data_IF_708135495686
#
_entry.id   IF_708135495686
#
_cell.length_a   1.000
_cell.length_b   1.000
_cell.length_c   1.000
_cell.angle_alpha   90.00
_cell.angle_beta   90.00
_cell.angle_gamma   90.00
#
_symmetry.space_group_name_H-M   'P 1'
#
loop_
_entity.id
_entity.type
_entity.pdbx_description
1 polymer ?
#
# COMPACT_ATOMS: atom_id res chain seq x y z
N UNK A 1 8.30 -18.62 3.78
CA UNK A 1 8.19 -19.92 4.14
C UNK A 1 9.14 -21.11 3.83
N UNK A 2 9.20 -21.86 4.81
CA UNK A 2 10.18 -22.85 4.57
C UNK A 2 9.14 -24.24 5.29
N UNK A 3 9.44 -25.56 3.99
CA UNK A 3 8.49 -26.35 4.02
C UNK A 3 9.56 -27.29 4.34
N UNK A 4 9.16 -28.65 4.59
CA UNK A 4 10.03 -29.90 4.88
C UNK A 4 9.50 -30.53 3.86
N UNK A 5 10.50 -31.96 3.27
CA UNK A 5 9.76 -32.98 2.63
C UNK A 5 8.61 -33.45 2.63
N UNK A 6 8.40 -33.76 3.98
CA UNK A 6 7.40 -34.33 4.80
C UNK A 6 6.18 -33.13 4.86
N UNK A 7 6.29 -32.38 4.01
CA UNK A 7 5.37 -30.82 3.79
C UNK A 7 5.00 -30.33 5.17
N UNK A 8 5.67 -30.46 6.29
CA UNK A 8 5.58 -29.88 7.33
C UNK A 8 5.92 -28.24 7.24
N UNK A 9 5.59 -27.45 7.93
CA UNK A 9 6.25 -26.32 7.87
C UNK A 9 7.12 -26.16 9.06
N UNK A 10 8.71 -25.94 8.36
CA UNK A 10 9.41 -25.81 9.38
C UNK A 10 9.37 -24.40 9.83
N UNK A 11 9.63 -23.32 9.04
CA UNK A 11 9.90 -22.37 9.62
C UNK A 11 8.65 -21.17 8.79
N UNK A 12 8.28 -19.55 9.50
CA UNK A 12 7.10 -18.76 8.79
C UNK A 12 7.69 -18.00 9.17
N UNK A 13 8.51 -16.57 8.48
CA UNK A 13 8.22 -15.43 8.91
C UNK A 13 7.43 -14.60 8.86
N UNK A 14 6.80 -13.25 9.70
CA UNK A 14 5.60 -12.36 9.53
C UNK A 14 5.28 -11.98 8.37
N UNK A 15 3.98 -11.81 8.08
CA UNK A 15 3.52 -11.28 6.93
C UNK A 15 3.88 -9.93 6.67
N UNK A 16 4.09 -9.61 5.60
CA UNK A 16 4.56 -7.70 5.65
C UNK A 16 4.86 -6.92 6.62
N UNK A 17 6.28 -7.69 7.52
CA UNK A 17 7.54 -6.97 7.98
C UNK A 17 8.43 -7.59 7.44
N UNK A 18 9.67 -6.75 7.46
CA UNK A 18 10.91 -6.88 7.36
C UNK A 18 11.70 -7.57 8.04
N UNK A 19 12.28 -8.81 8.10
CA UNK A 19 12.88 -9.66 8.90
C UNK A 19 13.53 -10.40 8.18
N UNK A 20 14.49 -11.62 9.04
CA UNK A 20 15.13 -12.61 8.65
C UNK A 20 14.70 -13.48 9.51
N UNK A 21 14.57 -14.83 9.02
CA UNK A 21 14.17 -16.21 8.99
C UNK A 21 15.37 -16.94 8.74
N UNK A 22 15.78 -17.73 9.50
CA UNK A 22 17.03 -19.18 10.18
C UNK A 22 16.48 -20.03 10.57
N UNK A 23 16.51 -20.91 9.45
CA UNK A 23 16.12 -22.71 9.24
C UNK A 23 17.03 -23.61 9.74
N UNK A 24 17.28 -24.30 10.03
CA UNK A 24 18.09 -25.66 10.02
C UNK A 24 17.38 -26.57 9.68
N UNK A 25 18.32 -27.16 8.45
CA UNK A 25 17.27 -27.98 7.87
C UNK A 25 18.46 -29.48 8.09
N UNK A 26 17.48 -30.70 8.13
CA UNK A 26 18.99 -31.78 8.13
C UNK A 26 18.56 -32.41 6.49
N UNK A 27 19.50 -31.93 5.94
CA UNK A 27 19.90 -32.34 4.53
C UNK A 27 20.62 -34.13 4.56
N UNK A 28 20.13 -34.93 3.35
CA UNK A 28 20.61 -36.25 2.82
C UNK A 28 21.95 -35.92 2.99
N UNK A 29 22.86 -36.30 3.13
CA UNK A 29 24.19 -37.01 3.09
C UNK A 29 24.67 -36.57 1.45
N UNK A 30 26.04 -35.61 1.04
CA UNK A 30 25.93 -35.49 -0.44
C UNK A 30 26.19 -37.39 -1.19
N UNK A 31 25.35 -37.35 -2.21
CA UNK A 31 25.45 -38.61 -2.55
C UNK A 31 26.83 -38.90 -3.86
N UNK A 32 26.86 -37.57 -3.89
CA UNK A 32 28.73 -37.75 -4.61
C UNK A 32 29.92 -37.03 -3.54
N UNK A 33 30.92 -37.60 -3.85
CA UNK A 33 32.50 -37.31 -3.01
C UNK A 33 32.37 -36.46 -3.98
N UNK A 34 32.83 -35.22 -3.73
CA UNK A 34 33.08 -34.05 -4.51
C UNK A 34 34.96 -34.78 -4.92
N UNK A 35 35.97 -33.25 -5.91
CA UNK A 35 37.12 -33.35 -6.08
C UNK A 35 37.71 -33.44 -4.65
N UNK A 36 39.03 -33.97 -4.94
CA UNK A 36 39.95 -33.73 -3.70
C UNK A 36 40.17 -32.31 -3.35
N UNK A 37 40.49 -31.96 -1.88
CA UNK A 37 40.91 -30.99 -1.48
C UNK A 37 41.69 -29.89 -2.27
N UNK A 38 41.25 -28.77 -2.63
CA UNK A 38 42.44 -27.96 -3.65
C UNK A 38 42.20 -28.55 -5.10
N UNK A 39 41.27 -29.89 -5.19
CA UNK A 39 41.39 -29.67 -7.00
C UNK A 39 39.67 -29.61 -7.19
N UNK A 40 39.32 -29.24 -8.46
CA UNK A 40 38.06 -28.58 -9.14
C UNK A 40 37.69 -29.34 -10.58
N UNK A 41 36.54 -30.52 -10.20
CA UNK A 41 35.80 -31.22 -11.15
C UNK A 41 35.00 -29.88 -11.91
N UNK A 42 34.73 -30.46 -13.31
CA UNK A 42 34.23 -29.80 -14.07
C UNK A 42 32.75 -31.19 -14.68
N UNK A 43 31.58 -30.43 -14.28
CA UNK A 43 30.89 -31.49 -15.10
C UNK A 43 29.84 -30.52 -15.85
N UNK A 44 29.52 -31.52 -17.57
CA UNK A 44 28.80 -30.45 -18.37
C UNK A 44 27.62 -31.11 -18.26
N UNK A 45 26.63 -30.18 -17.93
CA UNK A 45 24.95 -30.76 -18.35
C UNK A 45 24.84 -30.13 -19.75
N UNK A 46 23.76 -30.77 -20.07
CA UNK A 46 22.52 -29.58 -21.49
C UNK A 46 23.05 -28.26 -21.20
N UNK A 47 22.75 -27.39 -20.28
CA UNK A 47 23.11 -26.26 -20.77
C UNK A 47 23.66 -25.55 -19.61
N UNK A 48 24.41 -25.78 -18.63
CA UNK A 48 25.90 -25.53 -17.73
C UNK A 48 26.88 -26.22 -17.93
N UNK A 49 27.67 -25.26 -17.47
CA UNK A 49 29.22 -25.81 -16.89
C UNK A 49 28.93 -26.22 -14.89
N UNK A 50 29.10 -27.34 -14.47
CA UNK A 50 29.25 -26.99 -13.02
C UNK A 50 30.41 -27.03 -12.76
N UNK A 51 31.25 -26.26 -12.45
CA UNK A 51 32.53 -26.45 -11.35
C UNK A 51 32.08 -26.54 -9.91
N UNK A 52 32.89 -27.57 -9.68
CA UNK A 52 32.90 -27.74 -8.04
C UNK A 52 34.50 -28.02 -7.69
N UNK A 53 34.71 -27.07 -6.22
CA UNK A 53 35.73 -27.25 -5.65
C UNK A 53 35.58 -27.68 -4.30
N UNK A 54 36.35 -28.04 -3.47
CA UNK A 54 36.38 -29.14 -1.90
C UNK A 54 36.97 -27.69 -1.30
N UNK A 55 36.31 -26.75 -0.60
CA UNK A 55 37.29 -25.25 0.14
C UNK A 55 37.91 -26.19 1.63
N UNK A 56 36.89 -27.43 2.37
CA UNK A 56 37.64 -27.75 3.50
C UNK A 56 37.25 -29.17 3.48
N UNK A 57 38.11 -29.78 4.26
CA UNK A 57 37.76 -31.70 4.49
C UNK A 57 36.94 -31.51 6.43
N UNK A 58 37.15 -30.14 6.95
CA UNK A 58 37.54 -29.98 8.50
C UNK A 58 35.78 -30.24 8.67
N UNK A 59 35.70 -31.36 9.71
CA UNK A 59 34.48 -30.75 10.20
C UNK A 59 33.92 -29.99 10.67
N UNK A 60 32.68 -29.29 10.64
CA UNK A 60 32.22 -28.49 11.70
C UNK A 60 32.23 -28.51 12.67
N UNK A 61 31.88 -27.80 13.89
CA UNK A 61 32.13 -27.81 15.16
C UNK A 61 30.63 -28.41 15.79
N UNK A 62 30.02 -29.62 16.59
CA UNK A 62 29.03 -29.71 17.12
C UNK A 62 28.18 -28.49 17.49
N UNK A 63 27.22 -28.88 16.41
CA UNK A 63 25.93 -27.36 16.64
C UNK A 63 24.58 -27.64 16.76
N UNK A 64 24.22 -26.77 17.71
CA UNK A 64 22.60 -27.40 18.28
C UNK A 64 21.52 -26.82 17.34
N UNK A 65 20.86 -27.34 16.52
CA UNK A 65 19.42 -26.53 15.72
C UNK A 65 18.81 -25.72 16.54
N UNK A 66 18.53 -24.68 16.32
CA UNK A 66 17.42 -23.81 17.14
C UNK A 66 16.15 -23.95 16.50
N UNK A 67 15.28 -24.29 16.56
CA UNK A 67 13.66 -24.30 16.14
C UNK A 67 13.44 -22.96 15.59
N UNK A 68 13.15 -22.59 14.26
CA UNK A 68 12.91 -21.78 13.69
C UNK A 68 11.34 -21.38 14.42
N UNK A 69 10.81 -20.20 14.13
CA UNK A 69 10.10 -19.54 14.22
C UNK A 69 8.32 -19.92 13.21
N UNK A 70 7.45 -20.25 13.29
CA UNK A 70 6.14 -20.34 12.79
C UNK A 70 5.50 -19.13 13.36
N UNK A 71 5.42 -18.08 12.42
CA UNK A 71 4.74 -17.20 12.75
C UNK A 71 3.44 -17.40 12.38
N UNK A 72 2.00 -16.80 13.41
CA UNK A 72 0.83 -17.56 12.73
C UNK A 72 0.51 -16.47 10.92
N UNK A 73 -0.79 -17.19 10.75
CA UNK A 73 -1.32 -16.52 9.52
C UNK A 73 -1.87 -15.45 9.80
N UNK A 74 -1.92 -14.10 8.94
CA UNK A 74 -3.12 -12.86 9.95
C UNK A 74 -3.84 -13.55 8.97
N UNK A 75 -5.44 -13.16 9.60
CA UNK A 75 -7.10 -13.16 8.99
C UNK A 75 -7.02 -12.39 7.51
N UNK A 76 -7.66 -12.90 6.71
CA UNK A 76 -7.62 -12.76 5.37
C UNK A 76 -8.01 -11.06 4.78
N UNK A 77 -8.99 -10.65 6.35
CA UNK A 77 -8.96 -9.09 5.52
C UNK A 77 -7.87 -8.04 6.18
N UNK A 78 -7.20 -9.05 7.14
CA UNK A 78 -6.04 -8.68 7.79
C UNK A 78 -4.77 -8.19 6.64
N UNK A 79 -4.76 -9.86 5.88
CA UNK A 79 -3.62 -9.73 5.28
C UNK A 79 -3.79 -8.41 3.62
N UNK A 80 -5.35 -7.83 3.79
CA UNK A 80 -5.56 -7.31 2.44
C UNK A 80 -5.39 -5.99 3.02
N UNK A 81 -5.70 -5.82 4.37
CA UNK A 81 -5.63 -4.15 4.84
C UNK A 81 -3.42 -4.38 4.82
N UNK A 82 -3.06 -4.80 5.76
CA UNK A 82 -1.70 -4.99 5.56
C UNK A 82 -0.99 -4.82 4.42
N UNK A 83 -1.41 -5.29 2.89
CA UNK A 83 -0.99 -4.98 1.94
C UNK A 83 -0.88 -3.61 1.09
N UNK A 84 -2.25 -2.78 1.20
CA UNK A 84 -2.66 -1.63 1.06
C UNK A 84 -1.94 -0.75 1.67
N UNK A 85 -1.51 -1.05 3.28
CA UNK A 85 -0.97 -0.01 4.10
C UNK A 85 0.84 -0.51 3.02
N UNK A 86 1.20 -1.66 3.27
CA UNK A 86 2.40 -1.83 2.66
C UNK A 86 2.87 -1.13 1.18
N UNK A 87 1.60 -1.09 0.46
CA UNK A 87 1.69 -0.85 -0.98
C UNK A 87 1.79 0.29 -1.04
N UNK A 88 1.33 1.36 -0.42
CA UNK A 88 0.85 2.81 0.06
C UNK A 88 2.46 3.50 0.29
N UNK A 89 2.83 2.63 1.77
CA UNK A 89 4.11 2.90 2.46
C UNK A 89 4.91 3.26 1.23
N UNK A 90 5.80 1.93 0.51
CA UNK A 90 6.40 1.91 0.26
C UNK A 90 6.68 2.51 -1.00
N UNK A 91 5.23 2.73 -1.87
CA UNK A 91 5.38 3.86 -3.28
C UNK A 91 5.44 4.90 -3.00
N UNK A 92 4.83 5.81 -1.71
CA UNK A 92 5.30 6.91 -1.17
C UNK A 92 6.94 7.33 -1.15
N UNK A 93 7.54 6.11 -0.11
CA UNK A 93 8.61 5.97 0.15
C UNK A 93 9.45 6.30 -1.60
N UNK A 94 9.71 5.39 -2.43
CA UNK A 94 10.29 4.80 -3.13
C UNK A 94 10.02 6.28 -4.28
N UNK A 95 8.74 6.97 -4.30
CA UNK A 95 8.97 7.98 -5.46
C UNK A 95 9.68 9.26 -4.81
N UNK A 96 9.62 9.22 -3.24
CA UNK A 96 10.48 10.55 -2.20
C UNK A 96 9.51 11.34 -2.21
N UNK A 97 8.26 11.22 -1.98
CA UNK A 97 7.15 11.62 -1.32
C UNK A 97 7.35 11.79 0.59
N UNK A 98 7.29 12.69 1.23
CA UNK A 98 7.13 13.40 1.96
C UNK A 98 5.67 12.98 3.42
N UNK A 99 4.74 13.14 2.39
CA UNK A 99 3.48 12.84 2.83
C UNK A 99 2.72 13.19 1.41
N UNK A 100 1.55 13.08 2.01
CA UNK A 100 0.20 13.02 1.03
C UNK A 100 -0.79 14.27 1.65
N UNK A 101 -1.60 13.42 0.41
CA UNK A 101 -3.03 14.73 0.46
C UNK A 101 -4.26 13.79 -0.01
N UNK A 102 -5.55 14.42 0.68
CA UNK A 102 -6.71 13.53 0.69
C UNK A 102 -8.33 14.42 0.40
N UNK A 103 -9.33 14.24 -0.36
CA UNK A 103 -10.47 14.48 0.23
C UNK A 103 -11.09 13.94 1.23
N UNK A 104 -11.08 14.56 2.32
CA UNK A 104 -12.44 14.22 3.17
C UNK A 104 -13.56 14.50 2.80
N UNK A 105 -14.80 13.66 2.28
CA UNK A 105 -16.03 13.40 1.88
C UNK A 105 -16.91 13.31 3.15
N UNK A 106 -16.20 12.89 4.29
CA UNK A 106 -17.41 12.08 5.05
C UNK A 106 -18.17 10.40 4.74
N UNK A 107 -17.61 10.31 3.55
CA UNK A 107 -17.89 8.38 3.38
C UNK A 107 -16.45 7.80 3.99
N UNK A 108 -17.18 5.90 3.75
CA UNK A 108 -16.14 5.74 4.40
C UNK A 108 -14.71 5.58 3.57
N UNK A 109 -15.11 5.16 2.10
CA UNK A 109 -13.88 5.47 1.23
C UNK A 109 -12.65 5.88 1.65
N UNK A 110 -12.98 7.29 1.84
CA UNK A 110 -12.26 8.42 2.06
C UNK A 110 -11.75 8.13 3.82
N UNK A 111 -12.41 7.77 4.69
CA UNK A 111 -11.88 7.45 5.73
C UNK A 111 -11.18 6.49 5.79
N UNK A 112 -11.57 5.12 5.33
CA UNK A 112 -10.19 4.41 5.14
C UNK A 112 -9.24 4.43 4.39
N UNK A 113 -8.93 5.36 3.36
CA UNK A 113 -8.04 5.78 2.68
C UNK A 113 -6.73 6.57 3.54
N UNK A 114 -7.35 7.42 4.42
CA UNK A 114 -6.57 8.19 5.54
C UNK A 114 -6.40 7.46 6.57
N UNK A 115 -6.87 6.79 7.33
CA UNK A 115 -6.89 5.14 8.44
C UNK A 115 -5.22 4.56 7.42
N UNK A 116 -5.16 4.27 6.53
CA UNK A 116 -4.44 3.66 5.49
C UNK A 116 -3.14 4.50 5.38
N UNK A 117 -3.50 5.42 5.23
CA UNK A 117 -2.48 6.55 4.96
C UNK A 117 -1.56 7.07 6.34
N UNK A 118 -2.29 7.08 7.18
CA UNK A 118 -2.13 7.07 8.78
C UNK A 118 -0.67 6.02 9.09
N UNK A 119 -1.37 4.87 9.05
CA UNK A 119 -0.63 3.96 9.19
C UNK A 119 0.90 3.20 8.51
N UNK A 120 0.47 3.89 7.20
CA UNK A 120 1.30 3.98 5.88
C UNK A 120 2.88 4.58 6.60
N UNK A 121 2.33 5.85 6.61
CA UNK A 121 3.39 6.95 6.73
C UNK A 121 3.46 7.75 8.18
N UNK A 122 2.55 7.48 9.03
CA UNK A 122 1.92 8.24 10.29
C UNK A 122 1.53 9.37 10.31
N UNK A 123 0.05 9.64 10.99
CA UNK A 123 -0.96 10.21 11.02
C UNK A 123 0.05 12.45 10.24
N UNK A 124 0.95 12.69 11.22
CA UNK A 124 1.53 13.64 10.84
C UNK A 124 1.69 14.27 9.73
N UNK A 125 2.17 13.41 8.54
CA UNK A 125 2.32 13.29 7.36
C UNK A 125 1.18 13.28 6.13
N UNK A 126 0.20 13.14 7.19
CA UNK A 126 -1.41 12.85 6.03
C UNK A 126 -2.21 14.17 6.48
N UNK A 127 -2.36 14.81 5.30
CA UNK A 127 -3.03 15.63 4.65
C UNK A 127 -4.75 15.54 4.69
N UNK A 128 -5.59 15.59 5.40
CA UNK A 128 -7.21 15.37 4.87
C UNK A 128 -8.15 16.95 4.53
N UNK A 129 -8.33 17.20 3.51
CA UNK A 129 -8.92 18.24 2.80
C UNK A 129 -10.40 17.87 3.21
N UNK A 130 -11.01 18.91 3.50
CA UNK A 130 -12.86 18.68 3.14
C UNK A 130 -13.05 19.93 2.80
N UNK A 131 -13.71 19.85 1.75
CA UNK A 131 -14.29 20.67 0.35
C UNK A 131 -15.14 20.70 0.32
N UNK A 132 -16.17 21.21 1.22
CA UNK A 132 -17.66 21.75 1.63
C UNK A 132 -18.56 22.02 0.10
N UNK A 133 -19.09 22.15 -0.58
CA UNK A 133 -20.25 22.78 -1.35
C UNK A 133 -21.43 23.03 -0.96
N UNK A 134 -22.59 24.00 -1.27
CA UNK A 134 -23.43 24.27 -1.05
C UNK A 134 -24.72 23.03 -0.63
N UNK A 135 -24.80 21.71 -1.33
CA UNK A 135 -24.80 20.39 -1.14
C UNK A 135 -24.25 19.86 -0.26
N UNK A 136 -23.21 20.01 0.74
CA UNK A 136 -22.84 19.26 1.71
C UNK A 136 -23.49 19.12 2.79
N UNK A 137 -23.97 17.73 3.17
CA UNK A 137 -24.76 17.51 4.51
C UNK A 137 -23.38 17.97 5.91
N UNK A 138 -24.33 18.82 6.98
CA UNK A 138 -23.55 18.74 8.44
C UNK A 138 -23.13 17.52 8.94
N UNK A 139 -23.91 16.62 8.38
CA UNK A 139 -22.87 14.81 8.71
C UNK A 139 -21.65 14.80 8.22
N UNK A 140 -21.39 14.95 7.33
CA UNK A 140 -20.47 14.78 6.34
C UNK A 140 -19.29 15.78 6.57
N UNK A 141 -19.41 16.78 7.19
CA UNK A 141 -18.27 18.15 7.62
C UNK A 141 -18.11 17.31 9.16
N UNK A 142 -18.93 16.98 9.84
CA UNK A 142 -18.26 16.31 11.47
C UNK A 142 -17.98 15.19 11.57
N UNK A 143 -18.07 14.17 10.44
CA UNK A 143 -17.48 12.94 10.28
C UNK A 143 -16.32 12.85 9.87
N UNK A 144 -15.68 13.75 8.46
CA UNK A 144 -14.56 14.21 8.17
C UNK A 144 -13.62 14.80 9.38
N UNK A 145 -14.18 15.61 10.39
CA UNK A 145 -13.33 15.94 11.38
C UNK A 145 -13.52 15.24 12.73
N UNK A 146 -14.55 14.72 12.91
CA UNK A 146 -13.94 13.67 14.16
C UNK A 146 -13.19 12.59 13.41
N UNK A 147 -12.81 11.85 12.30
CA UNK A 147 -12.09 11.51 11.69
C UNK A 147 -10.57 11.78 12.05
N UNK A 148 -10.73 13.34 11.74
CA UNK A 148 -9.29 13.92 11.76
C UNK A 148 -8.55 13.98 13.35
N UNK A 149 -9.57 14.03 14.29
CA UNK A 149 -9.18 14.55 15.56
C UNK A 149 -9.02 12.67 16.09
N UNK A 150 -9.80 12.05 15.56
CA UNK A 150 -9.13 10.48 16.19
C UNK A 150 -7.99 9.93 15.39
N UNK A 151 -7.67 10.01 14.34
CA UNK A 151 -6.06 9.64 13.37
C UNK A 151 -5.20 10.22 13.86
N UNK A 152 -5.17 11.51 13.95
CA UNK A 152 -4.46 13.08 14.39
C UNK A 152 -3.64 13.44 13.37
N UNK A 153 -4.30 12.79 12.11
CA UNK A 153 -3.93 13.81 11.05
C UNK A 153 -4.07 14.81 10.88
N UNK A 154 -3.61 16.03 10.00
CA UNK A 154 -3.40 17.41 9.64
C UNK A 154 -4.78 17.59 8.99
N UNK A 155 -5.78 18.60 9.51
CA UNK A 155 -6.82 18.54 9.10
C UNK A 155 -6.66 20.19 8.53
N UNK A 156 -7.59 20.46 7.20
CA UNK A 156 -8.66 21.65 6.75
C UNK A 156 -9.51 21.72 6.02
N UNK A 157 -9.57 23.09 6.22
CA UNK A 157 -11.32 22.96 5.10
C UNK A 157 -11.22 23.90 3.83
N UNK A 158 -11.56 23.58 3.10
CA UNK A 158 -11.34 24.52 1.77
C UNK A 158 -12.82 24.71 0.59
N UNK A 159 -13.83 25.44 1.13
CA UNK A 159 -14.94 25.45 0.53
C UNK A 159 -14.79 25.71 -0.58
N UNK A 160 -15.65 24.72 -2.10
CA UNK A 160 -15.73 24.65 -3.24
C UNK A 160 -16.65 25.92 -3.40
N UNK A 161 -17.79 25.88 -3.42
CA UNK A 161 -19.22 26.49 -3.54
C UNK A 161 -18.49 28.14 -4.00
N UNK A 162 -18.14 28.80 -3.76
CA UNK A 162 -17.35 30.18 -4.80
C UNK A 162 -16.22 29.73 -6.05
N UNK A 163 -15.96 28.69 -6.32
CA UNK A 163 -15.33 28.07 -7.24
C UNK A 163 -16.04 27.41 -8.16
N UNK A 164 -17.16 27.16 -7.98
CA UNK A 164 -18.26 26.21 -8.65
C UNK A 164 -19.01 27.33 -8.89
N UNK A 165 -19.51 28.67 -8.36
CA UNK A 165 -20.44 29.56 -8.61
C UNK A 165 -19.49 30.26 -9.96
N UNK A 166 -18.23 30.81 -9.82
CA UNK A 166 -17.90 31.31 -10.64
C UNK A 166 -17.61 30.50 -11.91
N UNK A 167 -17.61 28.91 -12.37
CA UNK A 167 -17.83 28.86 -13.43
C UNK A 167 -19.19 28.88 -13.83
N UNK A 168 -20.14 28.60 -12.95
CA UNK A 168 -21.74 28.68 -13.30
C UNK A 168 -21.97 29.85 -13.71
N UNK A 169 -21.40 30.93 -13.53
CA UNK A 169 -21.82 32.30 -13.75
C UNK A 169 -21.22 32.72 -15.39
N UNK A 170 -20.83 31.65 -15.81
CA UNK A 170 -19.87 31.56 -17.14
C UNK A 170 -20.19 30.36 -18.38
N UNK A 171 -20.68 29.86 -17.52
CA UNK A 171 -21.10 28.56 -18.36
C UNK A 171 -22.61 28.01 -17.79
N UNK A 172 -23.94 27.67 -18.27
CA UNK A 172 -24.82 27.03 -17.91
C UNK A 172 -24.78 25.52 -18.07
N UNK A 173 -25.02 24.83 -16.76
CA UNK A 173 -24.86 23.30 -16.31
C UNK A 173 -25.89 22.86 -15.20
N UNK A 174 -26.58 21.98 -15.84
CA UNK A 174 -27.20 21.31 -14.72
C UNK A 174 -27.33 19.78 -14.58
N UNK A 175 -27.86 19.31 -13.54
CA UNK A 175 -27.67 17.81 -13.00
C UNK A 175 -26.39 17.68 -13.01
N UNK A 176 -25.74 16.11 -13.90
CA UNK A 176 -24.69 15.59 -13.94
C UNK A 176 -23.32 16.64 -14.27
N UNK A 177 -23.43 17.36 -14.90
CA UNK A 177 -22.87 18.58 -15.75
C UNK A 177 -22.19 19.43 -14.12
N UNK A 178 -22.99 19.63 -13.60
CA UNK A 178 -22.89 20.57 -12.60
C UNK A 178 -21.97 19.48 -11.12
N UNK A 179 -22.77 18.60 -10.72
CA UNK A 179 -21.94 17.57 -10.26
C UNK A 179 -20.87 17.17 -10.47
N UNK A 180 -20.57 17.12 -11.64
CA UNK A 180 -18.76 16.79 -12.03
C UNK A 180 -18.05 18.09 -12.00
N UNK A 181 -18.93 19.34 -11.96
CA UNK A 181 -17.72 20.26 -11.95
C UNK A 181 -17.54 20.48 -10.38
N UNK A 182 -18.38 19.98 -9.75
CA UNK A 182 -17.87 20.49 -8.45
C UNK A 182 -16.76 19.05 -7.96
N UNK A 183 -16.98 17.56 -8.10
CA UNK A 183 -16.11 16.92 -8.65
C UNK A 183 -14.49 17.34 -8.75
N UNK A 184 -14.18 18.09 -10.04
CA UNK A 184 -13.60 18.57 -10.64
C UNK A 184 -13.01 19.67 -9.81
N UNK A 185 -13.60 20.38 -9.24
CA UNK A 185 -13.43 22.01 -8.25
C UNK A 185 -12.34 21.37 -7.11
N UNK A 186 -13.03 20.40 -6.33
CA UNK A 186 -12.23 19.41 -6.02
C UNK A 186 -10.81 18.57 -6.19
N UNK A 187 -10.83 17.88 -7.18
CA UNK A 187 -9.42 17.49 -7.48
C UNK A 187 -8.31 18.99 -8.15
N UNK A 188 -9.00 19.99 -8.97
CA UNK A 188 -8.23 21.28 -8.88
C UNK A 188 -7.40 21.94 -7.44
N UNK A 189 -8.42 21.94 -6.59
CA UNK A 189 -7.86 21.93 -5.34
C UNK A 189 -6.68 21.08 -4.64
N UNK A 190 -7.06 20.00 -4.79
CA UNK A 190 -6.15 18.75 -3.95
C UNK A 190 -4.67 18.45 -5.13
N UNK A 191 -4.76 19.01 -6.36
CA UNK A 191 -3.51 19.51 -7.23
C UNK A 191 -2.81 20.63 -7.18
N UNK A 192 -3.54 21.68 -6.28
CA UNK A 192 -2.59 22.83 -6.16
C UNK A 192 -2.50 22.79 -5.11
N UNK A 193 -2.95 22.00 -3.81
CA UNK A 193 -2.16 21.74 -2.25
C UNK A 193 -1.07 20.89 -2.67
N UNK A 194 -1.23 19.95 -3.70
CA UNK A 194 -0.22 18.59 -3.53
C UNK A 194 1.33 19.79 -5.13
N UNK A 195 0.88 20.69 -5.54
CA UNK A 195 2.14 21.59 -6.06
C UNK A 195 2.50 22.19 -5.13
N UNK A 196 1.84 22.75 -4.53
CA UNK A 196 2.41 24.10 -3.42
C UNK A 196 3.20 23.35 -2.41
N UNK A 197 2.54 21.96 -1.64
CA UNK A 197 3.63 21.78 -0.80
C UNK A 197 4.29 20.45 -0.92
N UNK A 198 4.20 19.87 -2.21
CA UNK A 198 5.07 18.24 -2.14
C UNK A 198 4.50 17.16 -1.64
N UNK A 199 2.82 17.48 -1.55
CA UNK A 199 1.77 15.95 -1.16
C UNK A 199 1.31 15.43 -2.57
N UNK A 200 1.77 13.93 -2.22
CA UNK A 200 1.01 13.02 -3.13
C UNK A 200 -0.44 12.49 -3.26
N UNK A 201 -1.17 13.25 -4.29
CA UNK A 201 -2.83 13.35 -4.04
C UNK A 201 -3.06 12.12 -3.94
N UNK A 202 -4.01 11.55 -3.32
CA UNK A 202 -4.31 10.20 -2.93
C UNK A 202 -5.71 9.88 -3.47
N UNK A 203 -6.13 8.77 -4.36
CA UNK A 203 -7.37 9.18 -5.03
C UNK A 203 -8.25 7.61 -3.85
N UNK A 204 -9.35 8.10 -4.22
CA UNK A 204 -10.39 7.40 -2.64
C UNK A 204 -11.30 6.52 -3.43
N UNK A 205 -11.28 6.37 -4.78
CA UNK A 205 -12.49 5.52 -5.23
C UNK A 205 -11.61 4.01 -5.35
N UNK A 206 -12.84 2.76 -5.01
CA UNK A 206 -12.70 1.40 -4.92
C UNK A 206 -12.60 0.41 -6.28
N UNK A 207 -12.44 -0.70 -6.50
CA UNK A 207 -13.01 -1.35 -7.20
C UNK A 207 -14.04 -1.67 -7.46
N UNK A 208 -15.32 -1.68 -7.15
CA UNK A 208 -16.62 -1.58 -7.48
C UNK A 208 -16.72 -0.62 -8.17
N UNK A 209 -16.59 0.89 -7.57
CA UNK A 209 -16.89 1.75 -8.48
C UNK A 209 -16.22 2.29 -9.64
N UNK A 210 -14.89 1.59 -9.81
CA UNK A 210 -14.19 1.47 -11.26
C UNK A 210 -14.65 0.73 -12.09
N UNK A 211 -15.08 -0.76 -11.64
CA UNK A 211 -16.06 -1.74 -12.26
C UNK A 211 -17.33 -1.26 -12.89
N UNK A 212 -17.99 -0.06 -12.39
CA UNK A 212 -19.25 0.21 -12.74
C UNK A 212 -18.88 1.80 -13.65
N UNK A 213 -18.02 2.03 -13.67
CA UNK A 213 -17.44 3.87 -14.09
C UNK A 213 -18.22 4.55 -13.27
N UNK A 214 -18.67 4.44 -12.36
CA UNK A 214 -19.01 5.65 -11.16
C UNK A 214 -17.84 6.15 -10.71
N UNK A 215 -17.17 6.93 -11.64
CA UNK A 215 -16.25 8.01 -10.70
C UNK A 215 -16.22 8.92 -12.02
N UNK A 216 -15.99 10.79 -11.60
CA UNK A 216 -15.40 11.89 -12.43
C UNK A 216 -13.67 11.79 -12.78
N UNK A 217 -13.64 11.62 -14.15
CA UNK A 217 -12.43 11.71 -14.99
C UNK A 217 -12.14 13.46 -14.30
N UNK A 218 -10.81 13.32 -14.00
CA UNK A 218 -10.16 14.95 -13.24
C UNK A 218 -11.02 15.23 -12.52
N UNK A 219 -11.52 14.34 -11.63
CA UNK A 219 -12.36 14.28 -10.41
C UNK A 219 -12.62 14.14 -9.31
N UNK A 220 -12.84 13.26 -8.68
CA UNK A 220 -12.64 11.68 -7.99
C UNK A 220 -11.36 10.93 -8.40
N UNK A 221 -11.39 10.32 -9.07
CA UNK A 221 -10.51 10.05 -9.86
C UNK A 221 -8.97 10.62 -9.79
N UNK A 222 -8.74 11.57 -9.58
CA UNK A 222 -7.67 12.62 -9.64
C UNK A 222 -6.93 12.42 -8.20
N UNK A 223 -5.98 11.81 -8.49
CA UNK A 223 -4.45 11.20 -8.35
C UNK A 223 -3.48 10.50 -8.32
N UNK A 224 -2.30 10.41 -7.51
CA UNK A 224 -1.02 9.80 -8.23
C UNK A 224 -0.99 8.09 -7.46
N UNK A 225 -1.86 8.57 -6.77
CA UNK A 225 -2.08 6.70 -6.06
C UNK A 225 -3.36 6.24 -5.45
N UNK A 226 -4.12 5.30 -5.51
CA UNK A 226 -5.42 4.89 -5.33
C UNK A 226 -5.26 3.26 -4.21
N UNK A 227 -4.92 4.05 -3.44
CA UNK A 227 -5.12 2.37 -1.86
C UNK A 227 -5.99 1.51 -2.43
N UNK A 228 -7.52 1.99 -2.25
CA UNK A 228 -9.14 1.15 -2.49
C UNK A 228 -9.33 0.38 -4.38
N UNK A 229 -7.82 0.57 -5.29
CA UNK A 229 -8.44 0.24 -6.39
C UNK A 229 -8.64 -0.93 -7.12
N UNK A 230 -8.11 -1.73 -5.89
CA UNK A 230 -8.16 -3.30 -5.79
C UNK A 230 -9.03 -4.00 -4.92
N UNK A 231 -10.00 -3.03 -3.93
CA UNK A 231 -10.28 -3.79 -3.29
C UNK A 231 -11.89 -3.77 -3.28
N UNK A 232 -12.93 -4.01 -3.48
CA UNK A 232 -14.01 -3.96 -3.56
C UNK A 232 -15.06 -3.82 -2.54
N UNK A 233 -15.83 -2.87 -3.22
CA UNK A 233 -16.89 -2.11 -1.37
C UNK A 233 -17.77 -3.28 -0.73
N UNK A 234 -17.57 -4.41 -0.83
CA UNK A 234 -18.01 -5.14 0.20
C UNK A 234 -17.22 -6.37 1.14
N UNK A 235 -16.00 -5.60 0.74
CA UNK A 235 -14.59 -6.25 1.99
C UNK A 235 -15.00 -5.38 2.83
#
# INVERSE_FOLDING_TARGET
LVVGADEAVLGRAPQFEDGCLTVDLDLPAAMAAGPPLGETSHEYTADYLVRRSVLSTESLAPYTPEPAGVAPRIPDQGEVYAAVVTGLRDYVRKNGFQSVVLGLSGGIDSALVATIACDAIGAQNVYGVSMPSSYSSEHSKSDARELAERTGLRFATVPIGPMVRAFLDNIELTGLAEENLQARARGVTLMGLSNQYGHLVLATGNKSELAVGYSTIYGDAVGGYAPLKDVPKTL
#
